data_IF_794896864343
#
_entry.id   IF_794896864343
#
_cell.length_a   1.000
_cell.length_b   1.000
_cell.length_c   1.000
_cell.angle_alpha   90.00
_cell.angle_beta   90.00
_cell.angle_gamma   90.00
#
_symmetry.space_group_name_H-M   'P 1'
#
loop_
_entity.id
_entity.type
_entity.pdbx_description
1 polymer ?
#
# COMPACT_ATOMS: atom_id res chain seq x y z
N UNK A 1 11.69 -4.41 4.50
CA UNK A 1 10.23 -5.30 3.29
C UNK A 1 10.34 -4.53 1.95
N UNK A 2 10.00 -5.52 1.29
CA UNK A 2 10.21 -4.32 0.20
C UNK A 2 11.05 -4.50 -0.89
N UNK A 3 12.36 -5.21 -0.31
CA UNK A 3 14.01 -5.37 -0.94
C UNK A 3 14.23 -7.26 -0.35
N UNK A 4 14.99 -7.78 -0.99
CA UNK A 4 15.57 -9.31 -0.67
C UNK A 4 16.56 -8.92 0.26
N UNK A 5 17.26 -7.55 0.43
CA UNK A 5 18.43 -7.04 1.09
C UNK A 5 19.04 -5.70 1.13
N UNK A 6 19.41 -5.58 1.89
CA UNK A 6 19.96 -3.57 2.12
C UNK A 6 20.55 -3.32 0.98
N UNK A 7 20.90 -3.80 0.17
CA UNK A 7 21.36 -3.47 -0.80
C UNK A 7 20.64 -3.06 -2.21
N UNK A 8 19.78 -3.73 -2.13
CA UNK A 8 19.01 -3.56 -3.42
C UNK A 8 17.63 -2.52 -3.18
N UNK A 9 17.73 -1.84 -4.31
CA UNK A 9 17.00 -0.63 -4.55
C UNK A 9 16.03 -0.31 -5.79
N UNK A 10 15.37 -1.71 -6.60
CA UNK A 10 14.64 -1.39 -7.66
C UNK A 10 13.56 -1.45 -7.18
N UNK A 11 12.61 -0.66 -8.00
CA UNK A 11 11.38 -0.18 -8.06
C UNK A 11 10.60 -2.29 -7.83
N UNK A 12 9.66 -2.24 -7.33
CA UNK A 12 9.09 -3.57 -7.54
C UNK A 12 10.00 -4.57 -7.41
N UNK A 13 10.95 -4.76 -7.05
CA UNK A 13 12.69 -5.15 -7.31
C UNK A 13 12.81 -5.86 -8.57
N UNK A 14 13.10 -4.53 -9.19
CA UNK A 14 13.31 -4.59 -10.91
C UNK A 14 11.91 -5.66 -11.58
N UNK A 15 11.09 -6.00 -11.04
CA UNK A 15 9.97 -6.49 -11.99
C UNK A 15 8.75 -5.47 -12.64
N UNK A 16 8.27 -6.08 -13.40
CA UNK A 16 7.09 -5.04 -14.65
C UNK A 16 6.33 -4.88 -13.47
N UNK A 17 5.74 -5.30 -12.91
CA UNK A 17 4.03 -5.54 -12.16
C UNK A 17 4.75 -5.71 -10.47
N UNK A 18 3.81 -4.97 -9.52
CA UNK A 18 4.03 -5.55 -8.27
C UNK A 18 3.52 -6.66 -7.62
N UNK A 19 3.81 -6.83 -6.46
CA UNK A 19 3.60 -8.49 -5.62
C UNK A 19 3.35 -8.10 -4.26
N UNK A 20 2.98 -9.05 -3.65
CA UNK A 20 2.96 -8.95 -2.32
C UNK A 20 4.11 -8.77 -1.37
N UNK A 21 5.17 -8.98 -2.28
CA UNK A 21 6.70 -8.74 -0.98
C UNK A 21 7.52 -7.08 -2.08
N UNK A 22 6.47 -6.40 -2.93
CA UNK A 22 7.65 -5.47 -3.41
C UNK A 22 6.43 -4.13 -3.07
N UNK A 23 7.79 -3.11 -2.93
CA UNK A 23 6.95 -1.76 -2.87
C UNK A 23 7.87 -0.74 -4.30
N UNK A 24 6.65 0.38 -4.60
CA UNK A 24 7.48 1.25 -5.15
C UNK A 24 7.09 3.27 -4.87
N UNK A 25 8.19 3.49 -4.87
CA UNK A 25 8.19 5.16 -4.01
C UNK A 25 7.19 5.08 -2.92
N UNK A 26 7.35 4.55 -1.60
CA UNK A 26 6.66 4.10 -0.54
C UNK A 26 7.03 5.56 0.41
N UNK A 27 6.05 6.64 0.48
CA UNK A 27 5.82 7.60 1.19
C UNK A 27 5.15 7.20 2.56
N UNK A 28 4.89 7.26 3.16
CA UNK A 28 4.26 6.66 4.28
C UNK A 28 4.23 5.48 5.06
N UNK A 29 4.08 5.27 6.27
CA UNK A 29 3.50 4.11 6.99
C UNK A 29 3.03 4.22 8.25
N UNK A 30 2.39 3.42 9.02
CA UNK A 30 1.77 3.60 10.53
C UNK A 30 1.87 2.20 11.16
N UNK A 31 1.59 1.86 12.56
CA UNK A 31 1.06 0.60 12.99
C UNK A 31 -0.17 0.95 12.91
N UNK A 32 -0.85 -0.04 12.72
CA UNK A 32 -1.96 -0.65 12.89
C UNK A 32 -2.12 -1.92 13.81
N UNK A 33 -2.92 -2.19 15.29
CA UNK A 33 -2.71 -3.27 15.90
C UNK A 33 -1.76 -3.74 16.42
N UNK A 34 -0.96 -5.02 15.52
CA UNK A 34 0.13 -5.86 15.86
C UNK A 34 0.93 -5.61 14.67
N UNK A 35 0.88 -5.02 13.95
CA UNK A 35 1.73 -4.68 12.48
C UNK A 35 1.72 -3.73 11.87
N UNK A 36 1.89 -3.06 10.65
CA UNK A 36 2.09 -2.29 9.51
C UNK A 36 0.77 -1.95 9.00
N UNK A 37 0.92 -0.71 8.05
CA UNK A 37 -0.09 -0.33 7.40
C UNK A 37 1.35 0.64 6.27
N UNK A 38 1.37 0.48 5.10
CA UNK A 38 2.56 0.71 4.54
C UNK A 38 1.98 1.58 3.14
N UNK A 39 2.28 2.13 2.99
CA UNK A 39 1.64 3.29 1.82
C UNK A 39 2.08 3.11 0.29
N UNK A 40 2.22 2.31 -0.12
CA UNK A 40 3.02 1.76 -1.26
C UNK A 40 2.62 2.84 -2.73
N UNK A 41 2.87 3.92 -2.72
CA UNK A 41 2.50 5.11 -3.42
C UNK A 41 2.40 4.85 -4.89
N UNK A 42 3.78 4.33 -5.59
CA UNK A 42 3.72 4.48 -6.80
C UNK A 42 2.93 3.64 -7.91
N UNK A 43 2.55 2.21 -6.58
CA UNK A 43 2.04 0.83 -7.20
C UNK A 43 0.34 1.50 -6.66
N UNK A 44 -0.53 2.49 -6.10
CA UNK A 44 -1.50 3.11 -5.96
C UNK A 44 -1.94 2.04 -4.90
N UNK A 45 -1.57 1.79 -3.83
CA UNK A 45 -2.28 1.13 -2.69
C UNK A 45 -1.61 1.49 -1.18
N UNK A 46 -2.16 0.37 -0.49
CA UNK A 46 -1.84 0.17 0.98
C UNK A 46 -1.64 -1.70 1.16
N UNK A 47 -0.73 -1.24 1.57
CA UNK A 47 0.01 -3.20 2.22
C UNK A 47 -0.21 -3.11 3.70
N UNK A 48 -0.57 -4.18 4.13
CA UNK A 48 -1.07 -4.58 5.41
C UNK A 48 -0.24 -5.76 5.49
N UNK A 49 0.57 -5.18 6.77
CA UNK A 49 0.92 -6.62 7.62
C UNK A 49 0.28 -7.10 8.93
N UNK A 50 -0.02 -7.94 9.45
CA UNK A 50 -0.54 -8.50 10.81
C UNK A 50 -0.05 -8.26 11.50
N UNK A 51 1.44 -8.52 11.60
CA UNK A 51 2.72 -8.69 12.67
C UNK A 51 3.42 -7.97 12.00
N UNK A 52 4.34 -7.50 12.61
CA UNK A 52 5.61 -6.57 12.29
C UNK A 52 6.43 -7.38 11.72
N UNK A 53 6.98 -7.26 10.16
CA UNK A 53 7.92 -7.87 9.73
C UNK A 53 8.81 -8.50 9.74
N UNK A 54 9.13 -9.75 10.07
CA UNK A 54 10.91 -10.37 10.76
C UNK A 54 11.83 -10.64 9.85
N UNK A 55 11.53 -10.84 8.29
CA UNK A 55 12.50 -11.01 7.24
C UNK A 55 12.29 -10.20 5.95
N UNK A 56 13.45 -9.92 5.19
CA UNK A 56 13.33 -9.07 4.19
C UNK A 56 12.63 -9.66 3.19
N UNK A 57 11.85 -8.75 2.04
CA UNK A 57 10.93 -9.00 1.16
C UNK A 57 10.07 -10.03 1.63
N UNK A 58 9.87 -9.79 3.15
CA UNK A 58 8.40 -10.75 3.89
C UNK A 58 7.04 -9.86 2.98
N UNK A 59 6.48 -11.02 2.30
CA UNK A 59 4.77 -10.89 1.98
C UNK A 59 4.23 -9.99 2.79
N UNK A 60 3.21 -8.95 2.67
CA UNK A 60 1.76 -8.35 2.67
C UNK A 60 0.94 -9.67 3.12
N UNK A 61 -0.17 -8.87 4.07
CA UNK A 61 -1.29 -10.04 4.24
C UNK A 61 -2.34 -9.38 4.01
N UNK A 62 -2.46 -8.48 3.05
CA UNK A 62 -3.78 -7.78 2.60
C UNK A 62 -3.35 -6.29 1.80
N UNK A 63 -4.09 -6.06 1.12
CA UNK A 63 -4.14 -4.77 -0.05
C UNK A 63 -5.27 -4.13 0.08
N UNK A 64 -5.28 -2.80 0.27
CA UNK A 64 -6.34 -1.83 0.02
C UNK A 64 -6.23 -0.88 -1.12
N UNK A 65 -6.70 -0.62 -1.54
CA UNK A 65 -6.72 0.42 -3.23
C UNK A 65 -7.06 -0.80 -3.87
N UNK A 66 -6.65 -2.06 -4.23
CA UNK A 66 -6.35 -3.27 -5.18
C UNK A 66 -7.31 -3.92 -5.25
N UNK A 67 -7.69 -4.83 -6.35
CA UNK A 67 -8.13 -6.28 -6.15
C UNK A 67 -7.19 -7.46 -5.73
N UNK A 68 -6.12 -7.48 -6.02
CA UNK A 68 -4.73 -8.43 -5.94
C UNK A 68 -3.78 -7.58 -5.63
N UNK A 69 -2.62 -8.43 -5.69
CA UNK A 69 -1.06 -7.84 -5.20
C UNK A 69 -0.22 -7.14 -6.18
N UNK A 70 -0.89 -7.84 -7.71
CA UNK A 70 -0.17 -7.84 -8.82
C UNK A 70 -0.68 -6.94 -9.81
N UNK A 71 -1.85 -6.23 -9.10
CA UNK A 71 -2.38 -4.91 -10.65
C UNK A 71 -1.53 -3.38 -9.37
N UNK A 72 -0.92 -3.15 -10.68
CA UNK A 72 -0.04 -1.62 -9.90
C UNK A 72 -0.80 -0.18 -10.44
N UNK A 73 -1.26 -0.71 -11.26
CA UNK A 73 -2.24 0.69 -12.17
C UNK A 73 -2.90 1.93 -11.10
N UNK A 74 -3.10 2.86 -11.42
CA UNK A 74 -4.66 3.79 -10.69
C UNK A 74 -5.50 3.34 -10.82
N UNK A 75 -6.15 3.81 -9.78
CA UNK A 75 -7.53 3.31 -9.44
C UNK A 75 -8.00 2.19 -9.85
N UNK A 76 -7.36 1.32 -9.51
CA UNK A 76 -7.90 -0.16 -10.67
C UNK A 76 -8.35 -0.39 -11.59
N UNK A 77 -6.93 0.13 -12.57
CA UNK A 77 -7.28 -0.06 -14.10
C UNK A 77 -8.34 0.57 -14.75
N UNK A 78 -8.98 2.41 -14.14
CA UNK A 78 -10.00 2.74 -14.51
C UNK A 78 -9.39 4.39 -14.57
N UNK A 79 -9.67 4.81 -15.11
CA UNK A 79 -9.53 6.48 -15.17
C UNK A 79 -10.27 7.32 -13.85
N UNK A 80 -11.39 6.86 -13.63
CA UNK A 80 -12.42 7.28 -12.35
C UNK A 80 -11.89 6.34 -11.47
N UNK A 81 -12.01 7.62 -9.99
CA UNK A 81 -11.57 6.85 -8.29
C UNK A 81 -12.72 6.49 -7.96
N UNK A 82 -12.99 5.61 -7.15
CA UNK A 82 -14.00 4.52 -6.88
C UNK A 82 -14.10 4.42 -5.42
N UNK A 83 -14.63 4.33 -4.29
CA UNK A 83 -15.10 4.19 -2.92
C UNK A 83 -14.02 2.93 -2.69
N UNK A 84 -13.13 2.22 -3.73
CA UNK A 84 -12.47 1.03 -2.62
C UNK A 84 -11.23 1.03 -3.98
N UNK A 85 -11.07 2.29 -4.52
CA UNK A 85 -9.56 2.52 -5.52
C UNK A 85 -8.38 3.95 -5.11
N UNK A 86 -7.79 3.49 -5.54
CA UNK A 86 -6.93 4.92 -4.94
C UNK A 86 -5.63 5.23 -6.01
N UNK A 87 -5.55 6.08 -6.04
CA UNK A 87 -4.25 6.98 -7.08
C UNK A 87 -3.36 7.37 -6.37
N UNK A 88 -2.16 6.86 -6.51
CA UNK A 88 -0.96 7.70 -5.79
C UNK A 88 -1.51 8.20 -4.15
N UNK A 89 -2.14 7.58 -3.58
CA UNK A 89 -2.14 7.62 -2.03
C UNK A 89 -0.32 8.27 -1.29
N UNK A 90 -0.30 9.59 -0.81
CA UNK A 90 0.68 10.17 -0.25
C UNK A 90 1.09 9.99 1.32
N UNK A 91 -0.24 10.20 2.26
CA UNK A 91 -0.18 9.71 3.44
C UNK A 91 -1.11 8.85 4.26
N UNK A 92 -1.21 8.48 5.28
CA UNK A 92 -2.24 7.85 5.86
C UNK A 92 -1.97 8.22 7.98
N UNK A 93 -3.84 7.92 8.47
CA UNK A 93 -3.31 8.19 9.54
C UNK A 93 -4.34 7.11 10.11
N UNK A 94 -4.27 6.29 11.20
CA UNK A 94 -5.13 5.66 11.66
C UNK A 94 -5.62 5.86 13.16
N UNK A 95 -6.99 5.96 13.52
CA UNK A 95 -7.34 5.96 15.08
C UNK A 95 -8.43 5.01 14.96
N UNK A 96 -7.91 3.46 16.08
CA UNK A 96 -8.82 2.57 16.69
C UNK A 96 -8.78 1.98 14.73
N UNK A 97 -10.11 1.51 14.74
CA UNK A 97 -10.51 0.90 13.62
C UNK A 97 -10.59 1.84 11.95
N UNK A 98 -10.66 3.23 12.63
CA UNK A 98 -10.43 4.47 11.37
C UNK A 98 -9.36 4.42 10.47
N UNK A 99 -9.47 4.41 9.15
CA UNK A 99 -8.58 4.71 8.54
C UNK A 99 -8.79 6.40 7.52
N UNK A 100 -7.78 7.32 7.80
CA UNK A 100 -7.93 8.10 6.61
C UNK A 100 -6.77 8.66 5.48
N UNK A 101 -6.92 8.28 4.44
CA UNK A 101 -5.92 8.25 3.23
C UNK A 101 -6.17 9.36 2.64
N UNK A 102 -4.77 10.38 2.32
CA UNK A 102 -4.77 11.58 1.32
C UNK A 102 -4.44 11.06 0.04
N UNK A 103 -5.57 10.44 -0.85
CA UNK A 103 -5.71 9.99 -2.18
C UNK A 103 -5.32 10.98 -3.47
N UNK A 104 -4.19 11.66 -3.14
CA UNK A 104 -3.64 12.53 -3.65
C UNK A 104 -3.58 12.79 -5.74
N UNK A 105 -4.04 11.53 -6.06
CA UNK A 105 -4.17 11.98 -7.81
C UNK A 105 -5.39 11.73 -7.33
N UNK A 106 -6.15 11.44 -6.70
CA UNK A 106 -7.94 11.55 -7.06
C UNK A 106 -8.41 12.71 -6.30
N UNK A 107 -7.41 13.66 -6.00
CA UNK A 107 -7.83 14.97 -5.31
C UNK A 107 -8.80 15.05 -4.15
N UNK A 108 -8.69 14.13 -3.15
CA UNK A 108 -9.98 13.63 -1.92
C UNK A 108 -9.01 13.40 -0.73
N UNK A 109 -10.11 12.69 0.19
CA UNK A 109 -9.29 12.52 1.38
C UNK A 109 -10.14 11.13 1.45
N UNK A 110 -10.03 9.55 1.72
CA UNK A 110 -10.85 8.74 2.00
C UNK A 110 -10.63 8.32 3.72
N UNK A 111 -11.83 8.21 3.85
CA UNK A 111 -12.21 7.14 5.30
C UNK A 111 -13.07 6.05 5.23
N UNK A 112 -12.18 4.94 5.58
CA UNK A 112 -12.57 3.97 5.95
C UNK A 112 -12.63 3.21 6.96
N UNK A 113 -13.68 2.12 7.17
CA UNK A 113 -13.49 1.28 8.70
C UNK A 113 -12.60 0.12 7.88
N UNK A 114 -11.45 -0.13 8.67
CA UNK A 114 -10.84 -1.46 9.55
C UNK A 114 -10.93 -2.53 9.37
N UNK A 115 -11.83 -3.53 8.26
CA UNK A 115 -12.09 -4.97 8.89
C UNK A 115 -11.04 -5.77 9.10
N UNK A 116 -9.60 -5.22 9.42
CA UNK A 116 -8.41 -6.24 9.40
C UNK A 116 -8.10 -6.91 10.62
#
# INVERSE_FOLDING_TARGET
>A
IGQPDFDACGQNQYGLFPDSHTLNWTYDVCFYKKGLLVNDTGNSRLLYFEEIPKTNSQPADAVIGKRDFKTGSENKDTIVGTDSSLYWPFSMYTQDRKLVVADTGNHRLVLMDLLL
#
